data_IF_576813807827
#
_entry.id   IF_576813807827
#
_cell.length_a   1.000
_cell.length_b   1.000
_cell.length_c   1.000
_cell.angle_alpha   90.00
_cell.angle_beta   90.00
_cell.angle_gamma   90.00
#
_symmetry.space_group_name_H-M   'P 1'
#
loop_
_entity.id
_entity.type
_entity.pdbx_description
1 polymer ?
#
# COMPACT_ATOMS: atom_id res chain seq x y z
N UNK A 1 2.04 -26.46 14.60
CA UNK A 1 1.15 -27.13 15.40
C UNK A 1 -0.44 -26.37 14.51
N UNK A 2 -1.35 -27.43 14.82
CA UNK A 2 -2.87 -27.25 13.96
C UNK A 2 -2.80 -25.52 14.53
N UNK A 3 -3.38 -24.95 13.51
CA UNK A 3 -4.06 -23.48 14.06
C UNK A 3 -5.67 -23.88 13.43
N UNK A 4 -6.39 -23.11 14.34
CA UNK A 4 -7.86 -22.41 13.89
C UNK A 4 -7.90 -21.53 12.61
N UNK A 5 -7.87 -21.75 11.85
CA UNK A 5 -8.29 -21.26 10.17
C UNK A 5 -9.68 -21.16 10.01
N UNK A 6 -10.03 -20.07 9.62
CA UNK A 6 -10.98 -19.97 9.26
C UNK A 6 -11.76 -20.18 7.95
N UNK A 7 -12.97 -20.67 7.67
CA UNK A 7 -13.70 -20.49 6.02
C UNK A 7 -14.21 -18.90 6.07
N UNK A 8 -14.14 -19.05 4.63
CA UNK A 8 -13.59 -17.66 3.72
C UNK A 8 -15.32 -17.42 3.55
N UNK A 9 -15.48 -16.15 3.70
CA UNK A 9 -16.58 -15.36 3.62
C UNK A 9 -15.97 -13.90 2.94
N UNK A 10 -16.76 -14.39 1.71
CA UNK A 10 -17.00 -12.54 0.68
C UNK A 10 -18.14 -12.25 1.06
N UNK A 11 -18.13 -10.86 1.64
CA UNK A 11 -19.63 -10.00 1.68
C UNK A 11 -20.00 -8.78 0.41
N UNK A 12 -20.39 -8.86 -0.41
CA UNK A 12 -20.75 -7.66 -1.14
C UNK A 12 -20.63 -6.40 0.05
N UNK A 13 -20.27 -5.24 -0.05
CA UNK A 13 -20.47 -4.37 0.92
C UNK A 13 -21.81 -3.69 0.47
N UNK A 14 -22.75 -4.24 -0.24
CA UNK A 14 -24.17 -3.69 -0.32
C UNK A 14 -24.69 -4.53 -1.19
N UNK A 15 -25.93 -4.74 -0.05
CA UNK A 15 -27.02 -5.62 -0.24
C UNK A 15 -28.23 -4.84 -0.01
N UNK A 16 -28.04 -3.28 0.22
CA UNK A 16 -29.49 -2.56 0.38
C UNK A 16 -29.63 -1.66 -0.85
N UNK A 17 -31.22 -1.93 -1.19
CA UNK A 17 -31.54 -1.23 -2.26
C UNK A 17 -31.63 0.31 -2.10
N UNK A 18 -31.57 0.89 -1.21
CA UNK A 18 -30.95 1.87 -1.02
C UNK A 18 -29.60 2.67 -1.34
N UNK A 19 -28.22 1.65 -1.21
CA UNK A 19 -27.11 1.46 -1.43
C UNK A 19 -26.93 1.63 -2.62
N UNK A 20 -27.49 0.97 -3.58
CA UNK A 20 -27.53 1.21 -5.62
C UNK A 20 -27.51 2.12 -5.70
N UNK A 21 -28.51 2.71 -5.04
CA UNK A 21 -29.22 4.63 -5.90
C UNK A 21 -27.75 5.58 -5.31
N UNK A 22 -27.13 5.60 -4.18
CA UNK A 22 -26.06 6.19 -3.59
C UNK A 22 -24.75 6.31 -4.43
N UNK A 23 -24.71 5.01 -4.81
CA UNK A 23 -23.45 4.25 -5.20
C UNK A 23 -23.60 5.19 -7.08
N UNK A 24 -24.63 5.13 -7.71
CA UNK A 24 -24.72 5.19 -8.91
C UNK A 24 -24.67 7.18 -9.58
N UNK A 25 -24.33 8.05 -8.54
CA UNK A 25 -24.17 9.34 -8.44
C UNK A 25 -22.91 9.69 -7.56
N UNK A 26 -21.86 8.69 -6.81
CA UNK A 26 -20.90 9.25 -6.10
C UNK A 26 -19.82 8.97 -7.46
N UNK A 27 -18.52 10.48 -7.00
CA UNK A 27 -17.73 10.24 -7.66
C UNK A 27 -16.54 9.32 -7.71
N UNK A 28 -16.10 9.05 -8.57
CA UNK A 28 -15.12 7.31 -8.31
C UNK A 28 -13.89 7.98 -7.41
N UNK A 29 -13.25 7.08 -6.57
CA UNK A 29 -11.77 6.99 -5.91
C UNK A 29 -11.00 6.76 -6.55
N UNK A 30 -9.97 7.87 -6.71
CA UNK A 30 -8.88 7.12 -7.18
C UNK A 30 -8.00 8.37 -8.25
N UNK A 31 -8.56 8.12 -9.58
CA UNK A 31 -7.96 9.22 -10.40
C UNK A 31 -7.80 11.05 -10.34
N UNK A 32 -9.00 11.12 -8.59
CA UNK A 32 -9.35 12.74 -8.94
C UNK A 32 -10.36 13.36 -9.88
N UNK A 33 -10.72 13.11 -10.26
CA UNK A 33 -11.53 13.38 -11.46
C UNK A 33 -13.10 13.61 -11.23
N UNK A 34 -13.31 14.82 -10.66
CA UNK A 34 -14.72 15.01 -10.69
C UNK A 34 -15.67 14.96 -11.30
N UNK A 35 -15.65 14.71 -12.37
CA UNK A 35 -16.82 14.22 -13.75
C UNK A 35 -17.02 12.68 -13.73
N UNK A 36 -15.86 11.89 -13.35
CA UNK A 36 -15.90 10.53 -13.20
C UNK A 36 -17.04 9.87 -11.96
N UNK A 37 -18.16 10.23 -12.62
CA UNK A 37 -19.11 9.82 -11.47
C UNK A 37 -19.69 8.38 -12.01
N UNK A 38 -19.87 7.57 -11.06
CA UNK A 38 -20.43 6.58 -11.62
C UNK A 38 -21.58 6.14 -11.70
N UNK A 39 -22.40 5.47 -12.90
CA UNK A 39 -23.14 5.18 -13.89
C UNK A 39 -23.88 4.14 -14.36
N UNK A 40 -23.01 2.66 -13.46
CA UNK A 40 -23.37 1.90 -13.31
C UNK A 40 -22.67 0.67 -12.71
N UNK A 41 -23.00 -0.36 -12.81
CA UNK A 41 -21.97 -1.81 -11.70
C UNK A 41 -21.64 -2.37 -13.03
N UNK A 42 -20.12 -2.61 -13.42
CA UNK A 42 -19.29 -3.88 -14.08
C UNK A 42 -19.18 -4.83 -12.56
N UNK A 43 -18.66 -4.90 -11.85
CA UNK A 43 -18.19 -6.05 -10.41
C UNK A 43 -18.76 -5.40 -9.52
N UNK A 44 -19.32 -6.34 -8.29
CA UNK A 44 -19.63 -6.00 -6.99
C UNK A 44 -17.80 -5.84 -6.30
N UNK A 45 -18.27 -5.17 -5.39
CA UNK A 45 -17.07 -5.11 -4.58
C UNK A 45 -17.13 -5.50 -3.28
N UNK A 46 -16.44 -6.53 -3.01
CA UNK A 46 -16.36 -7.20 -1.66
C UNK A 46 -15.73 -6.95 -0.68
N UNK A 47 -15.75 -7.43 0.97
CA UNK A 47 -14.64 -7.56 1.64
C UNK A 47 -14.17 -9.01 2.11
N UNK A 48 -13.73 -9.47 2.17
CA UNK A 48 -12.62 -10.71 2.45
C UNK A 48 -11.99 -10.66 3.69
N UNK A 49 -12.31 -11.09 4.74
CA UNK A 49 -11.36 -11.30 5.92
C UNK A 49 -10.80 -12.51 6.32
N UNK A 50 -9.68 -12.21 6.73
CA UNK A 50 -8.90 -14.07 7.04
C UNK A 50 -8.55 -13.66 8.22
N UNK A 51 -9.41 -14.68 9.45
CA UNK A 51 -8.91 -14.94 11.27
C UNK A 51 -7.59 -16.20 10.81
N UNK A 52 -7.19 -15.46 11.54
CA UNK A 52 -6.23 -16.93 12.37
C UNK A 52 -5.79 -16.85 13.69
N UNK A 53 -6.29 -17.73 14.10
CA UNK A 53 -6.23 -18.20 15.53
C UNK A 53 -5.23 -19.58 16.05
N UNK A 54 -4.34 -19.09 16.84
CA UNK A 54 -3.17 -19.89 17.27
C UNK A 54 -3.34 -20.69 18.70
N UNK A 55 -4.80 -20.42 19.36
CA UNK A 55 -5.45 -20.64 20.53
C UNK A 55 -4.60 -19.61 21.65
N UNK A 56 -3.99 -18.60 21.45
CA UNK A 56 -2.94 -17.79 22.67
C UNK A 56 -3.37 -16.41 21.40
N UNK A 57 -3.15 -16.55 20.62
CA UNK A 57 -3.13 -15.01 19.76
C UNK A 57 -4.40 -15.17 18.38
N UNK A 58 -5.10 -14.24 18.44
CA UNK A 58 -5.70 -14.02 17.45
C UNK A 58 -5.62 -12.83 16.33
N UNK A 59 -5.08 -12.89 15.03
CA UNK A 59 -5.48 -12.48 14.04
C UNK A 59 -6.17 -11.73 12.94
N UNK A 60 -6.61 -10.79 12.87
CA UNK A 60 -7.59 -10.32 11.38
C UNK A 60 -6.61 -9.53 10.54
N UNK A 61 -6.97 -10.11 8.89
CA UNK A 61 -6.67 -9.49 7.96
C UNK A 61 -7.87 -9.45 6.80
N UNK A 62 -8.33 -8.18 7.04
CA UNK A 62 -9.11 -8.10 5.83
C UNK A 62 -8.62 -7.28 4.27
N UNK A 63 -9.07 -7.47 2.88
CA UNK A 63 -8.52 -7.38 2.29
C UNK A 63 -9.94 -6.65 1.58
N UNK A 64 -10.50 -5.32 1.06
CA UNK A 64 -11.67 -4.70 0.87
C UNK A 64 -11.12 -4.47 -0.97
N UNK A 65 -11.90 -4.13 -1.67
CA UNK A 65 -12.37 -3.93 -3.07
C UNK A 65 -13.29 -2.25 -2.84
N UNK A 66 -11.64 -1.81 -2.46
CA UNK A 66 -11.73 -0.43 -2.37
C UNK A 66 -10.22 0.55 -3.11
N UNK A 67 -10.20 1.69 -3.02
CA UNK A 67 -9.01 2.58 -3.44
C UNK A 67 -8.28 2.46 -2.46
N UNK A 68 -8.82 2.90 -0.87
CA UNK A 68 -7.39 2.95 0.50
C UNK A 68 -8.85 2.71 1.38
N UNK A 69 -8.38 2.01 2.29
CA UNK A 69 -8.69 2.64 3.92
C UNK A 69 -8.50 3.42 4.75
N UNK A 70 -9.51 4.31 4.46
CA UNK A 70 -8.99 5.34 5.09
C UNK A 70 -8.98 5.35 6.95
N UNK A 71 -8.17 6.59 7.26
CA UNK A 71 -8.49 6.36 8.58
C UNK A 71 -9.75 6.22 9.55
N UNK A 72 -10.73 7.27 9.10
CA UNK A 72 -12.31 7.26 9.47
C UNK A 72 -12.70 5.82 9.37
N UNK A 73 -12.81 5.52 8.81
CA UNK A 73 -13.27 3.75 7.63
C UNK A 73 -12.93 2.71 8.99
N UNK A 74 -11.30 2.82 9.16
CA UNK A 74 -10.84 2.07 10.36
C UNK A 74 -11.21 2.09 11.63
N UNK A 75 -11.41 3.81 11.81
CA UNK A 75 -11.78 3.37 13.35
C UNK A 75 -13.63 3.30 13.83
N UNK A 76 -14.25 3.55 12.53
CA UNK A 76 -15.97 3.07 12.54
C UNK A 76 -15.80 1.65 12.64
N UNK A 77 -14.93 1.36 11.95
CA UNK A 77 -14.80 -0.83 11.82
C UNK A 77 -14.57 -1.17 13.03
N UNK A 78 -13.54 -0.31 13.67
CA UNK A 78 -12.95 -1.26 15.04
C UNK A 78 -13.70 -0.74 16.45
N UNK A 79 -14.68 0.39 16.34
CA UNK A 79 -15.62 1.16 17.14
C UNK A 79 -16.62 -0.55 16.71
N UNK A 80 -17.24 -0.90 15.58
CA UNK A 80 -18.15 -1.90 15.64
C UNK A 80 -17.99 -3.55 16.04
N UNK A 81 -17.14 -3.27 16.35
CA UNK A 81 -16.14 -4.81 15.93
C UNK A 81 -15.85 -4.53 17.90
N UNK A 82 -15.58 -3.50 18.52
CA UNK A 82 -15.72 -3.55 19.70
C UNK A 82 -17.15 -3.60 21.03
N UNK A 83 -17.79 -2.62 20.00
CA UNK A 83 -19.42 -2.94 20.43
C UNK A 83 -19.79 -4.27 20.68
N UNK A 84 -19.43 -5.34 19.34
CA UNK A 84 -20.10 -6.35 19.21
C UNK A 84 -19.34 -8.10 19.94
N UNK A 85 -17.88 -7.38 19.95
CA UNK A 85 -17.11 -9.05 20.54
C UNK A 85 -16.23 -8.52 21.39
N UNK A 86 -16.65 -7.39 21.74
CA UNK A 86 -15.30 -6.57 23.38
C UNK A 86 -14.03 -6.39 22.68
N UNK A 87 -13.30 -6.93 23.71
CA UNK A 87 -11.83 -6.77 23.42
C UNK A 87 -11.11 -8.13 22.54
N UNK A 88 -11.58 -8.60 21.81
CA UNK A 88 -11.10 -9.88 20.44
C UNK A 88 -10.97 -8.99 19.93
N UNK A 89 -11.02 -8.15 19.27
CA UNK A 89 -10.83 -7.73 17.96
C UNK A 89 -10.52 -6.15 18.37
N UNK A 90 -9.48 -5.53 18.18
CA UNK A 90 -8.92 -4.59 18.32
C UNK A 90 -7.65 -3.92 17.41
N UNK A 91 -7.13 -2.65 17.59
CA UNK A 91 -6.39 -2.14 16.45
C UNK A 91 -4.40 -2.76 16.41
N UNK A 92 -4.68 -3.74 17.53
CA UNK A 92 -3.22 -3.91 17.51
C UNK A 92 -3.35 -5.96 16.71
N UNK A 93 -4.53 -6.27 16.50
CA UNK A 93 -4.68 -7.32 15.79
C UNK A 93 -5.85 -7.25 14.97
N UNK A 94 -5.93 -6.37 14.14
CA UNK A 94 -7.21 -6.23 12.81
C UNK A 94 -6.40 -5.01 12.10
N UNK A 95 -5.88 -5.92 10.86
CA UNK A 95 -5.44 -4.93 9.59
C UNK A 95 -6.47 -5.01 8.64
N UNK A 96 -6.44 -4.04 7.89
CA UNK A 96 -7.56 -3.47 7.07
C UNK A 96 -6.74 -3.17 5.99
N UNK A 97 -6.75 -3.83 4.57
CA UNK A 97 -6.08 -3.53 3.34
C UNK A 97 -7.28 -2.99 2.03
N UNK A 98 -6.59 -2.39 1.42
CA UNK A 98 -7.48 -1.91 0.51
C UNK A 98 -7.13 -2.36 -1.19
N UNK A 99 -7.69 -3.10 -1.77
CA UNK A 99 -7.56 -3.58 -3.28
C UNK A 99 -6.52 -2.66 -4.42
N UNK A 100 -6.69 -1.48 -4.32
CA UNK A 100 -5.93 0.17 -5.13
C UNK A 100 -7.53 -0.18 -5.80
N UNK A 101 -8.58 -0.11 -5.85
CA UNK A 101 -8.91 0.24 -7.16
C UNK A 101 -9.36 1.53 -7.17
N UNK A 102 -9.22 2.16 -8.39
CA UNK A 102 -9.40 3.35 -8.91
C UNK A 102 -11.02 3.34 -9.17
N UNK A 103 -11.94 2.44 -9.23
CA UNK A 103 -13.68 2.07 -9.78
C UNK A 103 -14.52 2.04 -8.72
N UNK A 104 -14.19 2.68 -7.43
CA UNK A 104 -15.12 2.38 -6.17
C UNK A 104 -15.69 3.22 -5.62
N UNK A 105 -16.87 3.60 -5.04
CA UNK A 105 -17.48 4.84 -4.86
C UNK A 105 -16.20 5.81 -3.96
N UNK A 106 -16.08 7.29 -4.16
CA UNK A 106 -15.16 7.85 -2.97
C UNK A 106 -16.41 8.56 -1.92
N UNK A 107 -15.88 9.51 -1.06
CA UNK A 107 -16.68 10.17 0.32
C UNK A 107 -16.67 9.58 1.20
N UNK A 108 -15.71 8.84 1.95
CA UNK A 108 -15.70 7.83 2.80
C UNK A 108 -14.44 8.40 4.04
N UNK A 109 -13.55 9.74 3.27
CA UNK A 109 -12.53 10.04 4.03
C UNK A 109 -12.81 11.03 4.63
N UNK A 110 -12.09 11.60 5.87
CA UNK A 110 -12.03 12.16 7.10
C UNK A 110 -11.37 13.80 7.10
N UNK A 111 -10.27 13.65 5.97
CA UNK A 111 -9.38 14.99 5.85
C UNK A 111 -9.64 15.39 4.53
N UNK A 112 -9.59 16.38 4.58
CA UNK A 112 -10.17 17.71 3.36
C UNK A 112 -9.56 17.35 2.08
N UNK A 113 -8.45 17.12 1.93
CA UNK A 113 -7.69 17.20 0.53
C UNK A 113 -8.99 15.88 -0.14
N UNK A 114 -8.71 14.55 0.52
CA UNK A 114 -9.68 13.80 0.11
C UNK A 114 -11.49 14.00 -0.16
N UNK A 115 -11.98 14.77 0.64
CA UNK A 115 -13.00 15.28 0.57
C UNK A 115 -13.23 16.51 -0.59
N UNK A 116 -12.57 17.03 -0.98
CA UNK A 116 -12.51 17.98 -2.41
C UNK A 116 -12.70 16.95 -3.67
N UNK A 117 -11.65 16.13 -3.70
CA UNK A 117 -12.02 15.17 -4.73
C UNK A 117 -13.39 13.97 -5.00
N UNK A 118 -14.03 13.91 -4.06
CA UNK A 118 -14.78 13.36 -3.39
C UNK A 118 -16.22 13.78 -3.51
N UNK A 119 -16.37 15.32 -3.63
CA UNK A 119 -17.33 16.18 -3.17
C UNK A 119 -17.72 16.36 -2.27
N UNK A 120 -17.37 16.02 -1.17
CA UNK A 120 -17.90 15.88 0.19
C UNK A 120 -17.63 14.63 1.29
N UNK A 121 -18.04 14.26 2.16
CA UNK A 121 -17.82 12.93 3.08
C UNK A 121 -19.55 12.92 2.60
N UNK A 122 -19.74 11.60 2.28
CA UNK A 122 -21.02 10.57 1.84
C UNK A 122 -21.41 9.70 3.02
N UNK A 123 -22.09 10.00 4.05
CA UNK A 123 -21.91 9.18 5.09
C UNK A 123 -22.46 7.88 4.58
N UNK A 124 -23.70 7.85 3.25
CA UNK A 124 -24.16 6.58 2.79
C UNK A 124 -23.36 5.82 1.60
N UNK A 125 -22.17 6.56 1.69
CA UNK A 125 -21.25 5.63 1.03
C UNK A 125 -19.93 4.88 1.97
N UNK A 126 -20.26 5.39 3.48
CA UNK A 126 -19.28 4.95 4.72
C UNK A 126 -19.89 4.03 5.27
N UNK A 127 -21.23 3.98 5.31
CA UNK A 127 -22.29 2.80 6.54
C UNK A 127 -22.14 1.32 5.69
N UNK A 128 -22.56 1.32 4.58
CA UNK A 128 -22.04 0.13 3.29
C UNK A 128 -20.77 -0.35 3.57
N UNK A 129 -19.57 0.28 3.67
CA UNK A 129 -18.32 -0.81 3.84
C UNK A 129 -18.12 -0.90 4.92
N UNK A 130 -18.92 0.07 6.33
CA UNK A 130 -18.32 -0.21 7.54
C UNK A 130 -19.09 -1.94 8.07
N UNK A 131 -20.27 -1.52 7.44
CA UNK A 131 -20.87 -3.00 7.66
C UNK A 131 -20.55 -4.44 6.84
N UNK A 132 -19.76 -3.67 5.57
CA UNK A 132 -19.81 -5.10 5.09
C UNK A 132 -18.19 -5.78 5.31
N UNK A 133 -17.25 -5.03 5.72
CA UNK A 133 -15.89 -5.31 6.77
C UNK A 133 -16.76 -6.04 7.97
N UNK A 134 -17.28 -5.44 8.90
CA UNK A 134 -17.75 -6.27 10.28
C UNK A 134 -18.11 -7.24 9.78
N UNK A 135 -19.06 -7.17 8.86
CA UNK A 135 -19.73 -8.65 8.32
C UNK A 135 -18.77 -9.88 7.65
N UNK A 136 -17.95 -9.30 6.94
CA UNK A 136 -16.98 -10.18 6.37
C UNK A 136 -16.03 -11.03 7.87
N UNK A 137 -15.74 -9.69 8.56
CA UNK A 137 -15.12 -10.40 9.56
C UNK A 137 -16.05 -11.61 10.57
N UNK A 138 -17.40 -10.96 11.13
CA UNK A 138 -18.43 -12.20 11.52
C UNK A 138 -18.70 -12.89 11.21
N UNK A 139 -18.77 -13.60 9.61
CA UNK A 139 -18.93 -14.52 9.10
C UNK A 139 -17.58 -15.11 8.62
N UNK A 140 -16.20 -14.56 8.87
CA UNK A 140 -15.17 -15.72 9.21
C UNK A 140 -15.18 -16.07 10.25
N UNK A 141 -15.41 -15.02 11.24
CA UNK A 141 -15.51 -15.15 12.93
C UNK A 141 -15.91 -17.03 13.90
N UNK A 142 -17.94 -16.87 12.75
CA UNK A 142 -18.29 -17.98 12.94
C UNK A 142 -18.08 -19.28 12.48
N UNK A 143 -17.03 -19.34 11.08
CA UNK A 143 -16.59 -20.10 10.66
C UNK A 143 -15.57 -21.04 10.61
N UNK A 144 -15.01 -20.49 11.84
CA UNK A 144 -14.33 -21.17 13.08
C UNK A 144 -13.75 -22.70 12.60
N UNK A 145 -12.59 -22.79 11.99
CA UNK A 145 -12.26 -24.39 12.06
C UNK A 145 -10.95 -24.92 11.94
N UNK A 146 -10.17 -25.68 12.41
CA UNK A 146 -8.93 -26.59 12.31
C UNK A 146 -8.18 -26.17 11.21
N UNK A 147 -6.84 -25.88 10.70
CA UNK A 147 -6.57 -26.10 9.32
C UNK A 147 -5.08 -26.15 9.35
N UNK A 148 -4.47 -25.57 8.27
CA UNK A 148 -3.17 -25.87 7.82
C UNK A 148 -2.67 -24.29 7.05
N UNK A 149 -1.85 -23.74 7.18
CA UNK A 149 -0.89 -22.19 6.40
C UNK A 149 -0.06 -22.90 5.60
N UNK A 150 0.31 -22.63 4.35
CA UNK A 150 0.73 -22.78 3.48
C UNK A 150 1.66 -21.56 2.79
N UNK A 151 2.82 -22.07 2.64
CA UNK A 151 3.27 -20.43 1.53
C UNK A 151 3.96 -20.94 0.90
N UNK A 152 3.81 -20.52 -0.73
CA UNK A 152 4.72 -20.07 -1.74
C UNK A 152 5.09 -19.08 -2.26
N UNK A 153 5.97 -18.98 -3.25
CA UNK A 153 6.61 -18.07 -3.60
C UNK A 153 6.31 -18.23 -5.59
N UNK A 154 6.37 -17.20 -6.33
CA UNK A 154 6.20 -17.19 -7.73
C UNK A 154 6.58 -15.92 -8.17
N UNK A 155 7.14 -15.91 -9.61
CA UNK A 155 7.08 -14.93 -10.58
C UNK A 155 6.61 -14.90 -11.37
N UNK A 156 5.61 -13.39 -11.77
CA UNK A 156 4.79 -12.95 -12.50
C UNK A 156 5.18 -11.90 -13.44
N UNK A 157 5.51 -12.75 -14.92
CA UNK A 157 5.93 -11.84 -15.82
C UNK A 157 4.73 -10.83 -16.93
N UNK A 158 5.13 -10.33 -17.41
CA UNK A 158 4.05 -9.27 -18.61
C UNK A 158 2.77 -8.89 -17.69
N UNK A 159 2.73 -8.51 -16.52
CA UNK A 159 1.77 -8.20 -15.72
C UNK A 159 1.55 -6.84 -15.18
N UNK A 160 3.59 -6.11 -15.42
CA UNK A 160 3.79 -4.48 -14.52
C UNK A 160 4.82 -4.05 -15.31
N UNK A 161 4.98 -2.55 -15.64
CA UNK A 161 5.74 -2.20 -16.01
C UNK A 161 5.78 -0.96 -14.60
N UNK A 162 7.22 -0.25 -14.64
CA UNK A 162 7.57 0.57 -14.11
C UNK A 162 6.81 2.07 -14.97
N UNK A 163 6.19 3.05 -14.62
CA UNK A 163 5.38 4.58 -14.87
C UNK A 163 6.39 5.55 -14.16
N UNK A 164 7.41 5.19 -13.36
CA UNK A 164 8.11 6.31 -13.42
C UNK A 164 9.93 5.84 -13.17
N UNK A 165 10.36 4.85 -14.76
CA UNK A 165 11.23 4.54 -14.61
C UNK A 165 12.84 5.14 -14.41
N UNK A 166 12.54 6.89 -15.11
CA UNK A 166 13.82 7.74 -14.68
C UNK A 166 14.09 8.13 -12.74
N UNK A 167 12.98 7.91 -12.43
CA UNK A 167 13.09 8.06 -10.93
C UNK A 167 13.74 6.64 -10.56
N UNK A 168 13.32 5.41 -10.96
CA UNK A 168 14.09 4.17 -9.91
C UNK A 168 15.44 4.29 -10.84
N UNK A 169 15.85 4.72 -11.62
CA UNK A 169 18.08 5.03 -12.15
C UNK A 169 18.15 5.90 -11.12
N UNK A 170 17.55 6.65 -10.38
CA UNK A 170 18.63 7.32 -9.36
C UNK A 170 18.73 6.97 -8.23
N UNK A 171 18.10 5.84 -8.00
CA UNK A 171 18.87 4.97 -6.74
C UNK A 171 20.02 4.35 -7.32
N UNK A 172 20.84 3.94 -6.35
CA UNK A 172 22.14 3.27 -6.25
C UNK A 172 22.79 2.38 -7.24
N UNK A 173 23.45 2.69 -8.14
CA UNK A 173 23.70 1.92 -8.94
C UNK A 173 24.04 0.17 -8.28
N UNK A 174 24.95 -0.08 -7.24
CA UNK A 174 25.26 -1.17 -6.35
C UNK A 174 23.66 -1.72 -5.90
N UNK A 175 22.81 -1.24 -5.82
CA UNK A 175 21.44 -1.57 -4.73
C UNK A 175 20.84 -2.10 -6.60
N UNK A 176 20.67 -1.31 -7.37
CA UNK A 176 19.78 -1.48 -8.79
C UNK A 176 20.47 -2.97 -8.91
N UNK A 177 21.60 -3.00 -9.33
CA UNK A 177 22.37 -3.88 -9.52
C UNK A 177 22.13 -5.81 -8.96
N UNK A 178 21.37 -5.42 -7.87
CA UNK A 178 20.98 -6.51 -6.99
C UNK A 178 19.56 -7.27 -7.53
N UNK A 179 19.13 -6.41 -8.04
CA UNK A 179 17.68 -7.22 -8.80
C UNK A 179 17.66 -7.00 -10.08
N UNK A 180 16.94 -8.27 -10.96
CA UNK A 180 17.19 -8.05 -12.19
C UNK A 180 16.06 -7.25 -13.04
N UNK A 181 14.92 -6.66 -12.30
CA UNK A 181 13.66 -5.98 -13.39
C UNK A 181 13.76 -4.78 -12.21
N UNK A 182 13.23 -3.39 -12.37
CA UNK A 182 12.62 -2.54 -12.00
C UNK A 182 11.31 -2.66 -11.73
N UNK A 183 10.54 -3.52 -11.43
CA UNK A 183 9.47 -4.08 -10.84
C UNK A 183 9.56 -5.07 -10.12
N UNK A 184 8.78 -5.17 -8.98
CA UNK A 184 8.62 -6.59 -8.14
C UNK A 184 7.90 -7.37 -8.64
N UNK A 185 8.03 -8.71 -9.71
CA UNK A 185 7.42 -9.75 -10.24
C UNK A 185 7.03 -10.26 -9.16
N UNK A 186 7.98 -10.90 -8.01
CA UNK A 186 7.43 -11.76 -6.94
C UNK A 186 5.88 -11.55 -6.67
N UNK A 187 5.47 -12.84 -6.74
CA UNK A 187 3.68 -13.49 -5.90
C UNK A 187 4.57 -14.12 -4.84
N UNK A 188 3.60 -13.71 -3.87
CA UNK A 188 3.52 -14.29 -2.42
C UNK A 188 2.23 -14.79 -2.06
N UNK A 189 2.52 -16.56 -2.17
CA UNK A 189 1.23 -16.74 -1.93
C UNK A 189 0.79 -17.21 -0.40
N UNK A 190 0.03 -17.34 0.43
CA UNK A 190 -0.45 -17.63 1.62
C UNK A 190 -2.04 -18.94 1.41
N UNK A 191 -1.59 -20.44 1.70
CA UNK A 191 -2.63 -20.76 0.90
C UNK A 191 -3.00 -21.59 2.13
N UNK A 192 -4.56 -21.58 2.66
CA UNK A 192 -5.39 -22.38 3.94
C UNK A 192 -6.00 -23.17 3.44
N UNK A 193 -5.54 -24.42 4.17
CA UNK A 193 -6.77 -25.91 3.91
C UNK A 193 -7.25 -25.81 5.43
N UNK A 194 -8.02 -27.01 5.53
CA UNK A 194 -9.16 -27.51 6.26
C UNK A 194 -7.46 -28.62 6.79
N UNK A 195 -8.08 -29.99 7.43
CA UNK A 195 -7.94 -30.52 7.73
C UNK A 195 -7.87 -31.97 7.11
N UNK A 196 -8.63 -31.88 6.34
CA UNK A 196 -8.70 -32.89 5.06
C UNK A 196 -8.48 -32.61 3.75
N UNK A 197 -7.75 -31.25 3.91
CA UNK A 197 -6.68 -30.49 2.48
C UNK A 197 -7.35 -29.86 1.41
N UNK A 198 -8.96 -29.91 1.63
CA UNK A 198 -9.52 -28.89 1.38
C UNK A 198 -8.89 -27.92 0.86
N UNK A 199 -8.88 -26.79 -0.28
CA UNK A 199 -8.72 -25.71 0.21
C UNK A 199 -9.29 -24.55 0.41
N UNK A 200 -9.52 -24.26 1.94
CA UNK A 200 -10.02 -23.23 2.71
C UNK A 200 -10.48 -21.68 1.90
N UNK A 201 -8.70 -21.25 0.95
CA UNK A 201 -8.61 -20.36 0.69
C UNK A 201 -7.40 -19.62 0.21
N UNK A 202 -7.17 -18.54 -0.08
CA UNK A 202 -5.78 -17.90 -0.24
C UNK A 202 -6.26 -16.01 -0.30
N UNK A 203 -4.51 -16.20 0.44
CA UNK A 203 -3.94 -14.56 0.18
C UNK A 203 -3.09 -14.44 -0.89
N UNK A 204 -3.15 -13.84 -2.00
CA UNK A 204 -1.70 -13.98 -2.75
C UNK A 204 -1.11 -11.71 -2.75
N UNK A 205 0.21 -12.19 -2.75
CA UNK A 205 0.59 -10.30 -2.82
C UNK A 205 1.07 -10.50 -3.89
N UNK A 206 0.71 -9.20 -4.47
CA UNK A 206 1.48 -9.03 -5.93
C UNK A 206 1.55 -7.25 -6.29
N UNK A 207 2.59 -6.83 -6.69
CA UNK A 207 2.69 -5.45 -6.79
C UNK A 207 2.24 -4.73 -8.04
N UNK A 208 0.99 -4.24 -8.00
CA UNK A 208 0.70 -3.85 -9.32
C UNK A 208 -0.71 -2.66 -8.70
N UNK A 209 -0.82 -1.79 -9.46
CA UNK A 209 -2.26 -0.71 -9.74
C UNK A 209 -2.98 -1.81 -10.52
N UNK A 210 -4.13 -1.42 -9.38
CA UNK A 210 -5.43 -1.89 -9.89
C UNK A 210 -6.25 -0.30 -10.95
N UNK A 211 -5.85 -0.54 -12.02
CA UNK A 211 -5.91 0.71 -12.81
C UNK A 211 -6.31 0.94 -13.65
N UNK A 212 -6.49 -0.69 -14.44
CA UNK A 212 -6.76 -1.13 -16.05
C UNK A 212 -8.02 -0.61 -16.45
N UNK A 213 -9.22 -0.38 -15.55
CA UNK A 213 -9.93 0.80 -16.05
C UNK A 213 -9.68 2.18 -15.77
N UNK A 214 -9.77 2.76 -16.69
CA UNK A 214 -9.16 3.89 -17.04
C UNK A 214 -10.13 5.27 -16.44
N UNK A 215 -9.65 6.22 -16.28
CA UNK A 215 -10.81 7.45 -15.42
C UNK A 215 -12.01 7.66 -16.70
N UNK A 216 -12.06 7.51 -17.37
CA UNK A 216 -13.21 7.55 -18.55
C UNK A 216 -14.26 6.60 -17.86
N UNK A 217 -14.02 5.30 -17.36
CA UNK A 217 -14.74 4.43 -17.08
C UNK A 217 -16.02 5.37 -16.12
N UNK A 218 -16.94 4.73 -16.13
CA UNK A 218 -17.98 4.89 -15.36
C UNK A 218 -18.67 3.94 -14.44
N UNK A 219 -18.69 2.78 -14.84
CA UNK A 219 -18.97 1.67 -13.89
C UNK A 219 -18.10 0.89 -12.80
N UNK A 220 -18.77 0.70 -11.55
CA UNK A 220 -18.35 0.40 -10.28
C UNK A 220 -17.55 -0.57 -10.55
N UNK A 221 -16.12 -1.18 -10.24
CA UNK A 221 -15.64 -2.49 -10.71
C UNK A 221 -14.40 -2.69 -9.27
N UNK A 222 -14.03 -3.49 -8.76
CA UNK A 222 -13.09 -4.09 -8.45
C UNK A 222 -11.50 -4.55 -9.48
N UNK A 223 -11.77 -3.93 -10.72
CA UNK A 223 -10.45 -4.10 -11.37
C UNK A 223 -9.61 -4.64 -11.90
N UNK A 224 -8.53 -5.09 -12.16
CA UNK A 224 -7.62 -6.24 -12.23
C UNK A 224 -7.55 -7.51 -10.86
N UNK A 225 -6.98 -6.83 -9.84
CA UNK A 225 -7.07 -7.65 -8.73
C UNK A 225 -8.50 -8.14 -7.92
N UNK A 226 -9.37 -7.56 -8.28
CA UNK A 226 -10.56 -7.76 -7.75
C UNK A 226 -11.24 -9.31 -8.80
N UNK A 227 -10.96 -9.15 -10.23
CA UNK A 227 -10.97 -9.97 -11.82
C UNK A 227 -10.25 -11.51 -11.04
N UNK A 228 -8.64 -10.87 -10.60
CA UNK A 228 -8.24 -12.32 -10.04
C UNK A 228 -9.06 -12.70 -9.07
N UNK A 229 -9.20 -12.33 -8.02
CA UNK A 229 -10.33 -12.33 -7.20
C UNK A 229 -11.37 -13.38 -7.29
N UNK A 230 -11.83 -13.03 -8.42
CA UNK A 230 -13.28 -13.32 -9.25
C UNK A 230 -12.86 -14.55 -9.76
N UNK A 231 -12.20 -14.72 -10.75
CA UNK A 231 -11.52 -15.76 -11.36
C UNK A 231 -11.32 -17.04 -10.32
N UNK A 232 -10.73 -16.66 -9.25
CA UNK A 232 -10.68 -18.18 -8.51
C UNK A 232 -11.31 -18.12 -7.59
N UNK A 233 -12.15 -17.15 -7.13
CA UNK A 233 -13.61 -17.56 -6.34
C UNK A 233 -14.51 -18.68 -7.18
N UNK A 234 -14.46 -18.23 -8.46
CA UNK A 234 -15.24 -19.24 -9.45
C UNK A 234 -14.39 -20.83 -9.75
N UNK A 235 -13.29 -20.56 -9.96
CA UNK A 235 -12.58 -22.05 -10.09
C UNK A 235 -13.21 -22.52 -8.77
N UNK A 236 -13.10 -22.30 -7.76
CA UNK A 236 -13.21 -23.06 -6.52
C UNK A 236 -14.17 -23.24 -5.65
N UNK A 237 -15.14 -22.39 -6.45
CA UNK A 237 -16.66 -22.91 -6.10
C UNK A 237 -17.57 -23.33 -7.57
N UNK A 238 -17.33 -24.27 -8.07
CA UNK A 238 -18.06 -24.72 -9.13
C UNK A 238 -19.57 -24.90 -9.07
N UNK A 239 -20.68 -24.17 -9.53
CA UNK A 239 -22.30 -24.13 -9.62
C UNK A 239 -22.65 -22.62 -8.62
N UNK A 240 -21.84 -22.41 -7.77
CA UNK A 240 -22.00 -20.92 -7.19
C UNK A 240 -22.12 -19.99 -8.11
N UNK A 241 -22.91 -18.76 -7.90
CA UNK A 241 -22.87 -17.71 -8.22
C UNK A 241 -22.02 -16.76 -8.00
N UNK A 242 -21.85 -15.65 -8.86
CA UNK A 242 -20.39 -14.86 -7.95
C UNK A 242 -21.11 -14.06 -6.62
N UNK A 243 -19.81 -14.24 -5.71
CA UNK A 243 -20.11 -13.71 -4.35
C UNK A 243 -20.74 -14.57 -3.46
N UNK A 244 -20.75 -15.50 -4.24
CA UNK A 244 -21.75 -16.95 -2.87
C UNK A 244 -20.76 -18.03 -2.68
N UNK A 245 -19.66 -18.06 -2.02
CA UNK A 245 -18.91 -18.44 -1.59
C UNK A 245 -18.39 -19.20 -0.52
N UNK A 246 -18.15 -20.62 -0.48
CA UNK A 246 -17.75 -21.59 0.46
C UNK A 246 -16.48 -21.31 0.88
N UNK A 247 -15.49 -21.19 0.03
CA UNK A 247 -14.11 -20.76 0.40
C UNK A 247 -13.82 -19.47 -0.51
N UNK A 248 -13.22 -18.63 -0.03
CA UNK A 248 -12.78 -17.20 -0.63
C UNK A 248 -11.40 -17.36 -0.78
N UNK A 249 -10.72 -16.67 -1.99
CA UNK A 249 -10.03 -16.61 -2.69
C UNK A 249 -9.11 -15.05 -3.17
N UNK A 250 -8.63 -14.59 -2.81
CA UNK A 250 -8.08 -13.48 -3.06
C UNK A 250 -6.69 -12.69 -2.91
N UNK A 251 -6.24 -11.89 -3.83
CA UNK A 251 -5.53 -11.21 -4.22
C UNK A 251 -5.56 -10.02 -2.91
N UNK A 252 -4.83 -9.88 -2.41
CA UNK A 252 -5.17 -8.49 -1.25
C UNK A 252 -4.16 -7.72 -2.25
N UNK A 253 -4.02 -6.45 -2.37
CA UNK A 253 -3.02 -5.95 -2.60
C UNK A 253 -1.63 -5.35 -1.96
N UNK A 254 -0.64 -6.69 -2.22
CA UNK A 254 0.21 -6.48 -1.28
C UNK A 254 1.24 -5.41 -1.19
N UNK A 255 1.29 -4.74 -2.30
CA UNK A 255 2.46 -3.18 -2.42
C UNK A 255 1.32 -2.40 -3.46
N UNK A 256 1.10 -1.26 -2.80
CA UNK A 256 0.70 -0.53 -3.56
C UNK A 256 2.09 0.18 -4.13
N UNK A 257 2.75 -0.52 -5.43
CA UNK A 257 3.92 0.43 -5.72
C UNK A 257 3.34 1.74 -6.37
N UNK A 258 3.44 2.41 -6.23
CA UNK A 258 3.32 4.18 -6.71
C UNK A 258 3.85 3.82 -8.49
N UNK A 259 5.31 3.43 -8.66
CA UNK A 259 5.62 3.10 -9.63
C UNK A 259 5.24 2.56 -10.49
N UNK A 260 3.87 1.17 -10.68
CA UNK A 260 4.09 0.18 -11.32
C UNK A 260 2.59 0.29 -11.92
N UNK A 261 3.23 0.47 -13.03
CA UNK A 261 1.58 0.39 -13.87
C UNK A 261 1.09 -1.10 -14.68
N UNK A 262 -0.14 -1.21 -14.59
CA UNK A 262 -0.42 -2.45 -15.55
C UNK A 262 -1.16 -1.99 -17.04
N UNK A 263 -0.43 -0.99 -17.64
CA UNK A 263 -0.73 -0.45 -18.71
C UNK A 263 0.89 -0.96 -20.20
N UNK A 264 0.68 -1.75 -20.31
CA UNK A 264 1.83 -2.49 -20.93
C UNK A 264 2.43 -1.81 -22.32
N UNK A 265 2.06 -0.52 -23.20
CA UNK A 265 1.86 -0.05 -24.35
C UNK A 265 2.46 1.91 -24.16
N UNK A 266 3.86 1.98 -24.18
CA UNK A 266 4.29 3.09 -24.23
C UNK A 266 5.68 2.76 -24.95
N UNK A 267 5.94 3.95 -25.76
CA UNK A 267 7.15 3.75 -26.75
C UNK A 267 8.15 4.72 -25.98
N UNK A 268 9.56 3.65 -26.33
CA UNK A 268 10.80 4.40 -26.28
C UNK A 268 11.82 4.29 -27.29
N UNK A 269 12.55 5.02 -27.36
CA UNK A 269 13.66 5.13 -28.49
C UNK A 269 14.84 4.99 -27.84
N UNK A 270 16.21 4.02 -28.22
CA UNK A 270 17.24 3.93 -27.07
C UNK A 270 18.35 4.28 -28.50
N UNK A 271 19.30 5.05 -27.11
CA UNK A 271 21.43 4.89 -27.78
C UNK A 271 21.55 4.69 -26.28
N UNK A 272 22.87 3.66 -26.59
CA UNK A 272 23.74 2.89 -26.05
C UNK A 272 25.06 3.92 -25.32
N UNK A 273 25.51 3.23 -24.38
CA UNK A 273 26.80 2.55 -24.64
C UNK A 273 27.91 2.67 -22.95
N UNK A 274 28.21 1.43 -22.71
CA UNK A 274 29.05 0.91 -21.36
C UNK A 274 30.46 1.72 -20.81
N UNK A 275 30.40 0.87 -19.49
CA UNK A 275 31.96 0.59 -19.24
C UNK A 275 31.93 0.34 -17.95
N UNK A 276 32.72 -1.11 -17.53
CA UNK A 276 33.14 -1.75 -16.55
C UNK A 276 34.34 -1.74 -15.63
N UNK A 277 34.62 -1.81 -14.69
CA UNK A 277 36.02 -2.07 -13.98
C UNK A 277 35.45 -3.11 -12.47
N UNK A 278 36.25 -4.01 -11.92
CA UNK A 278 36.62 -4.55 -10.69
C UNK A 278 37.74 -4.08 -9.85
N UNK A 279 38.00 -4.50 -8.96
CA UNK A 279 38.94 -4.64 -7.56
C UNK A 279 38.75 -5.48 -6.80
N UNK A 280 39.84 -6.74 -7.35
CA UNK A 280 40.41 -7.38 -6.46
C UNK A 280 41.41 -7.18 -5.65
N UNK A 281 41.72 -7.21 -4.71
CA UNK A 281 43.10 -7.59 -3.95
C UNK A 281 43.77 -8.78 -3.64
N UNK A 282 44.59 -9.08 -4.54
CA UNK A 282 45.25 -10.13 -4.39
C UNK A 282 46.71 -9.43 -3.00
N UNK A 283 47.38 -10.93 -2.76
CA UNK A 283 48.10 -11.06 -1.58
C UNK A 283 48.67 -10.42 -0.45
N UNK A 284 48.52 -11.15 0.96
CA UNK A 284 48.92 -11.07 2.26
C UNK A 284 48.08 -10.59 3.16
N UNK A 285 47.65 -11.51 3.74
CA UNK A 285 47.11 -10.86 5.52
C UNK A 285 47.54 -9.88 6.41
N UNK A 286 48.46 -9.27 5.79
CA UNK A 286 49.52 -8.36 7.04
C UNK A 286 49.25 -6.68 6.80
N UNK A 287 49.28 -6.46 5.58
CA UNK A 287 49.18 -4.93 4.82
C UNK A 287 47.85 -4.66 4.23
N UNK A 288 46.46 -5.10 4.51
CA UNK A 288 45.44 -4.80 5.03
C UNK A 288 44.89 -3.58 5.85
N UNK A 289 45.25 -2.70 5.92
CA UNK A 289 44.78 -1.44 5.97
C UNK A 289 43.71 -0.73 5.61
N UNK A 290 42.76 -0.29 6.63
CA UNK A 290 41.07 0.04 5.67
C UNK A 290 41.41 0.97 6.12
N UNK A 291 41.42 2.37 5.09
CA UNK A 291 41.35 3.90 5.19
C UNK A 291 40.10 4.56 5.18
N UNK A 292 40.09 5.63 5.98
CA UNK A 292 38.93 6.12 5.94
C UNK A 292 38.55 7.53 4.70
N UNK A 293 37.28 7.74 4.15
CA UNK A 293 37.26 8.09 3.31
C UNK A 293 37.84 9.65 2.94
N UNK A 294 38.04 9.98 3.51
CA UNK A 294 38.85 11.52 3.18
C UNK A 294 40.18 11.24 2.95
N UNK A 295 41.66 12.24 2.58
CA UNK A 295 42.83 12.38 2.49
C UNK A 295 43.77 12.15 3.22
N UNK A 296 43.14 12.49 4.71
CA UNK A 296 43.96 12.14 6.08
C UNK A 296 42.65 11.65 6.99
N UNK A 297 43.14 11.39 7.87
CA UNK A 297 42.52 10.66 9.33
C UNK A 297 41.50 11.54 10.03
N UNK A 298 42.34 13.12 9.58
CA UNK A 298 41.30 14.41 10.22
C UNK A 298 40.25 14.59 9.22
N UNK A 299 40.44 14.74 8.24
CA UNK A 299 39.00 14.38 7.58
C UNK A 299 38.52 13.26 6.94
N UNK A 300 38.96 12.04 7.10
CA UNK A 300 38.12 10.73 7.33
C UNK A 300 37.31 11.05 8.77
N UNK A 301 37.40 11.71 9.85
CA UNK A 301 36.82 11.97 11.50
C UNK A 301 35.79 12.64 10.92
N UNK A 302 36.01 14.00 9.55
CA UNK A 302 34.99 14.32 9.95
C UNK A 302 33.93 14.39 8.74
N UNK A 303 34.35 13.44 7.58
CA UNK A 303 33.34 12.98 6.65
C UNK A 303 32.67 12.20 7.35
N UNK A 304 33.00 11.31 8.40
CA UNK A 304 32.17 10.44 9.44
C UNK A 304 31.65 10.73 10.06
N UNK A 305 32.02 11.87 11.16
CA UNK A 305 31.32 12.78 11.85
C UNK A 305 30.56 13.45 11.21
N UNK A 306 30.69 13.99 9.91
CA UNK A 306 29.50 14.54 9.40
C UNK A 306 28.42 14.31 8.28
N UNK A 307 28.55 13.00 8.13
CA UNK A 307 28.05 11.61 8.05
C UNK A 307 26.59 11.61 9.07
N UNK A 308 27.10 11.15 9.86
CA UNK A 308 26.46 10.66 11.22
C UNK A 308 25.98 12.22 11.35
N UNK A 309 26.29 13.23 11.78
CA UNK A 309 25.32 14.00 11.95
C UNK A 309 24.84 14.58 11.00
N UNK A 310 24.69 14.70 10.11
CA UNK A 310 23.60 14.52 8.87
C UNK A 310 22.43 13.61 8.86
N UNK A 311 23.25 12.31 9.20
CA UNK A 311 22.32 11.54 9.57
C UNK A 311 21.14 11.63 10.86
N UNK A 312 21.98 12.13 11.58
CA UNK A 312 20.98 12.27 13.33
C UNK A 312 20.17 13.64 12.61
N UNK A 313 20.46 14.16 11.72
CA UNK A 313 19.81 15.73 11.33
C UNK A 313 18.57 15.61 10.89
N UNK A 314 18.01 14.24 10.35
CA UNK A 314 17.03 14.29 9.38
C UNK A 314 15.71 13.98 10.15
N UNK A 315 14.86 14.58 10.04
CA UNK A 315 13.66 14.77 10.89
C UNK A 315 11.84 14.60 9.24
N UNK A 316 11.35 14.45 9.69
CA UNK A 316 10.13 13.85 9.02
C UNK A 316 9.62 15.42 8.72
N UNK A 317 9.19 15.69 7.59
CA UNK A 317 8.83 16.99 7.24
C UNK A 317 6.97 16.88 7.22
N UNK A 318 5.99 17.78 8.20
CA UNK A 318 4.74 18.15 7.77
C UNK A 318 4.43 18.03 6.23
N UNK A 319 3.09 17.69 6.28
CA UNK A 319 2.86 17.47 4.79
C UNK A 319 2.42 17.71 3.65
N UNK A 320 3.00 18.10 2.97
CA UNK A 320 3.43 18.96 1.55
C UNK A 320 3.01 18.32 0.47
N UNK A 321 2.58 18.44 -0.60
CA UNK A 321 2.51 18.34 -2.40
C UNK A 321 2.89 18.76 -3.18
N UNK A 322 3.76 18.24 -3.94
CA UNK A 322 4.69 18.84 -4.40
C UNK A 322 4.05 19.01 -5.93
N UNK A 323 4.61 20.72 -7.18
CA UNK A 323 4.02 20.30 -8.35
C UNK A 323 3.54 19.53 -9.30
N UNK A 324 4.45 18.23 -9.19
CA UNK A 324 3.95 17.06 -10.10
C UNK A 324 2.91 16.54 -9.15
N UNK A 325 2.56 16.71 -8.39
CA UNK A 325 1.02 15.93 -7.67
C UNK A 325 -0.16 16.39 -8.98
N UNK A 326 -0.23 17.49 -9.43
CA UNK A 326 -0.75 18.20 -10.18
C UNK A 326 -0.69 17.42 -11.63
N UNK A 327 0.72 16.96 -11.81
CA UNK A 327 0.28 16.53 -13.27
C UNK A 327 0.13 15.24 -13.68
N UNK A 328 -0.32 14.49 -12.32
CA UNK A 328 -1.23 12.67 -12.23
C UNK A 328 0.22 11.90 -12.38
N UNK A 329 -0.75 10.92 -13.75
CA UNK A 329 0.49 9.75 -14.23
C UNK A 329 -0.14 9.39 -15.26
N UNK A 330 0.92 8.51 -15.63
CA UNK A 330 0.50 8.51 -16.70
C UNK A 330 -0.60 7.43 -17.30
N UNK A 331 -1.20 6.59 -16.10
CA UNK A 331 -2.38 5.91 -16.06
C UNK A 331 -3.39 7.04 -15.70
N UNK A 332 -3.10 8.20 -15.46
CA UNK A 332 -4.67 9.10 -15.74
C UNK A 332 -3.97 10.56 -15.43
N UNK A 333 -3.53 11.51 -16.58
CA UNK A 333 -3.20 12.78 -16.78
C UNK A 333 -3.63 13.98 -15.56
N UNK A 334 -2.97 14.91 -15.12
CA UNK A 334 -3.97 15.93 -14.52
C UNK A 334 -4.28 16.62 -15.93
N UNK A 335 -5.19 17.80 -14.96
CA UNK A 335 -5.96 18.53 -15.73
C UNK A 335 -5.49 19.94 -15.59
N UNK A 336 -4.53 20.44 -15.48
CA UNK A 336 -3.86 21.59 -15.26
C UNK A 336 -2.54 21.91 -15.64
N UNK A 337 -1.94 20.98 -16.92
CA UNK A 337 -0.69 20.97 -17.74
C UNK A 337 0.67 20.75 -17.11
N UNK A 338 0.36 20.48 -15.65
CA UNK A 338 1.48 20.26 -15.12
C UNK A 338 2.29 19.20 -15.62
N UNK A 339 4.03 19.04 -15.40
CA UNK A 339 4.51 17.61 -15.36
C UNK A 339 5.34 17.07 -14.61
N UNK A 340 5.84 15.66 -14.69
CA UNK A 340 6.18 15.34 -14.05
C UNK A 340 7.65 15.42 -13.52
N UNK A 341 8.34 15.50 -12.21
CA UNK A 341 9.98 15.33 -12.23
C UNK A 341 10.01 16.84 -12.10
N UNK A 342 8.99 17.79 -11.76
CA UNK A 342 9.44 19.46 -11.59
C UNK A 342 10.05 19.66 -10.20
N UNK A 343 11.01 19.82 -10.53
CA UNK A 343 12.51 20.31 -8.73
C UNK A 343 12.24 21.99 -9.24
N UNK A 344 11.46 22.81 -9.70
CA UNK A 344 11.54 24.33 -9.50
C UNK A 344 10.04 24.71 -9.43
N UNK A 345 9.63 25.41 -8.25
CA UNK A 345 8.18 26.14 -8.52
C UNK A 345 7.45 26.67 -9.92
N UNK A 346 6.97 26.68 -10.08
CA UNK A 346 6.03 27.91 -11.33
C UNK A 346 5.63 29.28 -10.41
N UNK A 347 6.68 30.59 -10.62
CA UNK A 347 5.77 31.78 -10.11
C UNK A 347 4.54 32.36 -10.09
N UNK A 348 3.91 31.76 -11.42
CA UNK A 348 2.49 31.75 -11.15
C UNK A 348 1.52 31.01 -10.45
N UNK A 349 1.45 29.78 -10.54
CA UNK A 349 0.89 28.87 -9.73
C UNK A 349 1.42 29.01 -8.14
N UNK A 350 2.74 29.27 -7.51
CA UNK A 350 2.80 29.61 -6.42
C UNK A 350 2.26 30.94 -5.95
N UNK A 351 1.63 31.59 -6.65
CA UNK A 351 1.35 32.90 -6.26
C UNK A 351 0.15 32.97 -6.67
N UNK A 352 -0.81 31.87 -7.13
CA UNK A 352 -2.23 31.29 -7.00
C UNK A 352 -2.29 30.56 -5.18
N UNK A 353 -1.63 29.42 -5.35
CA UNK A 353 -1.79 28.65 -4.19
C UNK A 353 -1.47 29.38 -2.81
N UNK A 354 -0.26 29.89 -2.88
CA UNK A 354 0.02 31.44 -2.07
C UNK A 354 -1.23 32.22 -0.83
N UNK A 355 -1.90 32.52 -2.55
CA UNK A 355 -3.02 33.78 -2.08
C UNK A 355 -4.26 32.95 -1.39
N UNK A 356 -4.66 31.82 -2.10
CA UNK A 356 -5.85 30.82 -2.03
C UNK A 356 -5.85 29.70 -0.40
N UNK A 357 -4.67 29.28 -0.25
CA UNK A 357 -4.03 28.22 0.65
C UNK A 357 -3.19 28.83 1.89
N UNK A 358 -2.49 29.70 1.66
CA UNK A 358 -1.52 30.39 2.52
C UNK A 358 0.08 30.02 1.91
N UNK A 359 1.03 30.71 2.38
CA UNK A 359 2.29 30.50 1.93
C UNK A 359 3.09 29.51 2.86
N UNK A 360 3.58 29.12 2.16
CA UNK A 360 4.36 27.38 2.73
C UNK A 360 5.43 28.32 4.04
N UNK A 361 5.73 27.85 5.14
CA UNK A 361 6.82 28.45 5.92
C UNK A 361 8.60 28.04 5.32
N UNK A 362 9.55 28.60 5.36
CA UNK A 362 10.18 28.64 5.52
C UNK A 362 10.98 27.03 5.84
N UNK A 363 10.86 26.76 6.91
CA UNK A 363 11.08 25.57 7.61
C UNK A 363 10.23 24.55 6.91
N UNK A 364 9.10 24.48 6.38
CA UNK A 364 8.18 23.50 5.24
C UNK A 364 9.30 23.39 3.65
N UNK A 365 9.42 24.64 3.21
CA UNK A 365 10.35 24.49 2.13
C UNK A 365 11.85 24.14 2.22
N UNK A 366 12.49 24.25 3.71
CA UNK A 366 13.43 23.68 3.37
C UNK A 366 13.64 22.54 3.61
N UNK A 367 12.58 21.59 4.34
CA UNK A 367 12.75 20.24 4.72
C UNK A 367 11.86 19.53 3.50
N UNK A 368 11.19 20.19 2.45
CA UNK A 368 11.03 19.32 1.68
C UNK A 368 11.92 19.69 0.04
N UNK A 369 13.00 20.24 0.11
CA UNK A 369 13.56 20.21 -0.64
C UNK A 369 14.16 18.77 -1.10
N UNK A 370 14.46 18.95 -2.67
CA UNK A 370 13.54 19.67 -3.99
C UNK A 370 12.35 19.47 -4.33
N UNK A 371 11.55 19.08 -3.38
CA UNK A 371 10.32 19.39 -4.17
C UNK A 371 9.90 20.86 -3.88
N UNK A 372 9.09 21.30 -5.24
CA UNK A 372 8.40 22.91 -5.13
C UNK A 372 6.84 22.61 -4.81
N UNK A 373 6.67 22.99 -3.57
CA UNK A 373 5.77 22.60 -2.76
C UNK A 373 4.24 23.64 -3.57
N UNK A 374 3.12 23.04 -4.10
CA UNK A 374 2.26 23.23 -4.51
C UNK A 374 1.16 23.65 -3.57
N UNK A 375 0.94 22.46 -2.54
CA UNK A 375 0.03 21.90 -1.61
C UNK A 375 0.54 22.40 -0.33
N UNK A 376 0.61 23.40 1.13
CA UNK A 376 0.96 23.15 2.40
C UNK A 376 0.41 22.58 2.76
N UNK A 377 -0.37 21.31 2.78
CA UNK A 377 -1.39 20.46 3.64
C UNK A 377 -1.33 20.47 5.20
N UNK A 378 0.08 20.17 5.62
CA UNK A 378 0.43 20.21 6.92
C UNK A 378 0.03 21.30 8.13
N UNK A 379 0.03 22.48 7.13
CA UNK A 379 -0.04 23.55 8.25
C UNK A 379 -2.05 24.33 7.63
N UNK A 380 -2.20 23.42 7.02
CA UNK A 380 -3.73 23.78 6.40
C UNK A 380 -4.95 23.29 7.42
N UNK A 381 -5.29 23.47 8.09
CA UNK A 381 -6.35 23.10 9.57
C UNK A 381 -7.82 23.03 9.55
N UNK A 382 -8.31 24.14 7.89
CA UNK A 382 -10.16 24.70 8.29
C UNK A 382 -10.27 23.85 6.87
N UNK A 383 -11.48 24.05 6.73
CA UNK A 383 -12.32 23.54 7.71
C UNK A 383 -11.91 22.23 8.73
N UNK A 384 -10.59 21.32 8.37
CA UNK A 384 -10.71 20.16 9.12
C UNK A 384 -9.28 20.21 8.68
N UNK A 385 -8.53 19.29 9.29
CA UNK A 385 -6.91 18.73 8.30
C UNK A 385 -6.80 18.91 7.53
N UNK A 386 -6.25 18.99 6.53
CA UNK A 386 -6.00 18.92 4.99
C UNK A 386 -5.49 17.11 4.78
N UNK A 387 -4.70 16.78 5.58
CA UNK A 387 -3.63 15.71 5.61
C UNK A 387 -3.84 15.37 7.02
N UNK A 388 -3.75 13.38 7.02
CA UNK A 388 -3.25 13.34 8.59
C UNK A 388 -2.03 13.63 9.19
N UNK A 389 -1.68 14.00 10.46
CA UNK A 389 -0.24 13.91 10.84
C UNK A 389 -0.19 12.68 11.62
N UNK A 390 -1.63 11.97 11.92
CA UNK A 390 -1.08 10.25 12.97
C UNK A 390 -1.22 9.31 12.14
N UNK A 391 -0.21 8.43 11.99
CA UNK A 391 -0.36 7.00 11.06
C UNK A 391 0.00 5.99 11.79
N UNK A 392 -1.13 4.91 11.54
CA UNK A 392 -0.59 3.68 11.97
C UNK A 392 0.29 2.91 11.52
N UNK A 393 1.26 2.15 12.05
CA UNK A 393 2.06 1.36 11.91
C UNK A 393 1.88 -0.02 12.71
N UNK A 394 1.42 -0.40 11.46
CA UNK A 394 1.36 -2.29 12.31
C UNK A 394 2.26 -3.43 11.90
N UNK A 395 2.16 -4.66 12.73
CA UNK A 395 3.02 -5.37 12.17
C UNK A 395 2.14 -7.21 12.22
N UNK A 396 1.86 -7.73 11.59
CA UNK A 396 0.94 -9.08 11.94
C UNK A 396 2.08 -10.04 11.83
N UNK A 397 2.23 -10.90 12.54
CA UNK A 397 3.18 -11.86 12.24
C UNK A 397 2.09 -13.44 12.55
N UNK A 398 2.43 -14.28 11.25
CA UNK A 398 1.37 -15.74 11.45
C UNK A 398 2.86 -16.67 10.80
N UNK A 399 3.28 -17.64 11.98
CA UNK A 399 4.68 -18.51 11.79
C UNK A 399 5.25 -17.39 11.80
N UNK A 400 6.13 -17.98 10.18
CA UNK A 400 7.34 -17.29 9.51
C UNK A 400 7.25 -16.21 8.84
N UNK A 401 5.63 -15.79 9.08
CA UNK A 401 5.39 -14.68 8.07
C UNK A 401 5.12 -13.24 9.05
N UNK A 402 5.94 -12.01 8.60
CA UNK A 402 5.58 -10.82 8.40
C UNK A 402 4.60 -10.24 7.69
N UNK A 403 3.40 -9.82 8.07
CA UNK A 403 2.55 -8.62 7.31
C UNK A 403 2.99 -7.37 7.67
N UNK A 404 3.48 -6.31 7.25
CA UNK A 404 3.61 -5.14 7.67
C UNK A 404 2.65 -4.07 7.22
N UNK A 405 1.64 -4.09 8.22
CA UNK A 405 0.67 -2.59 7.58
C UNK A 405 1.17 -1.29 7.16
N UNK A 406 1.39 -0.70 6.45
CA UNK A 406 1.74 0.75 6.30
C UNK A 406 0.52 2.07 5.36
N UNK A 407 -0.06 2.23 6.78
CA UNK A 407 -1.11 3.04 6.42
C UNK A 407 -0.85 4.44 5.94
N UNK A 408 -1.36 4.73 4.41
CA UNK A 408 -1.49 5.91 3.89
C UNK A 408 -0.29 6.45 2.82
N UNK A 409 0.20 5.23 2.08
CA UNK A 409 1.15 5.47 1.86
C UNK A 409 1.36 4.15 0.28
N UNK A 410 1.93 4.56 -0.52
CA UNK A 410 2.23 3.79 -1.99
C UNK A 410 3.41 4.19 -1.93
N UNK A 411 4.39 3.19 -1.75
CA UNK A 411 5.54 2.92 -1.47
C UNK A 411 6.33 2.52 -2.95
N UNK A 412 7.29 2.67 -3.55
CA UNK A 412 7.98 3.06 -5.04
C UNK A 412 8.92 1.27 -4.72
N UNK A 413 9.16 0.59 -5.83
CA UNK A 413 9.91 -0.71 -5.32
C UNK A 413 11.21 -0.89 -4.63
N UNK A 414 11.91 0.11 -4.93
CA UNK A 414 12.96 0.16 -4.33
C UNK A 414 12.64 0.11 -2.68
N UNK A 415 11.87 1.57 -2.23
CA UNK A 415 11.95 1.89 -0.60
C UNK A 415 10.75 0.49 -0.13
N UNK A 416 10.23 -0.63 -0.81
CA UNK A 416 9.80 -1.64 -0.56
C UNK A 416 10.71 -2.84 -0.39
N UNK A 417 11.63 -2.91 -1.01
CA UNK A 417 12.67 -3.94 -0.73
C UNK A 417 13.59 -3.84 0.22
N UNK A 418 13.92 -2.24 0.31
CA UNK A 418 14.61 -1.64 1.82
C UNK A 418 14.15 -2.02 3.23
N UNK A 419 12.70 -1.40 3.25
CA UNK A 419 11.83 -1.81 3.95
C UNK A 419 12.39 -3.78 4.68
N UNK A 420 11.30 -4.42 3.57
CA UNK A 420 11.77 -5.69 3.99
C UNK A 420 13.32 -6.45 4.17
N UNK A 421 14.55 -5.24 4.09
CA UNK A 421 15.82 -5.90 4.10
C UNK A 421 16.05 -5.34 5.91
N UNK A 422 16.06 -4.26 6.21
CA UNK A 422 15.68 -3.57 7.46
C UNK A 422 14.61 -4.77 8.09
N UNK A 423 13.65 -4.91 8.31
CA UNK A 423 12.41 -5.47 8.80
C UNK A 423 13.41 -7.31 9.32
N UNK A 424 13.82 -7.88 7.97
CA UNK A 424 14.53 -9.19 8.36
C UNK A 424 15.61 -9.03 9.17
N UNK A 425 16.38 -8.13 8.53
CA UNK A 425 17.50 -8.20 9.67
C UNK A 425 16.97 -7.80 10.91
N UNK A 426 16.15 -6.64 11.74
CA UNK A 426 15.77 -6.58 12.68
C UNK A 426 15.04 -8.04 13.34
N UNK A 427 14.54 -8.47 12.95
CA UNK A 427 13.86 -10.12 13.08
C UNK A 427 15.08 -11.12 13.26
N UNK A 428 16.04 -10.87 12.42
CA UNK A 428 17.39 -11.85 12.49
C UNK A 428 17.65 -10.97 13.87
N UNK A 429 17.94 -10.30 14.47
CA UNK A 429 18.98 -9.25 15.57
C UNK A 429 17.87 -9.43 16.59
N UNK A 430 16.52 -9.52 16.67
CA UNK A 430 15.71 -9.96 17.32
C UNK A 430 15.97 -11.77 18.30
N UNK A 431 16.02 -12.53 16.82
CA UNK A 431 16.33 -13.97 17.11
C UNK A 431 17.48 -13.77 17.42
N UNK A 432 18.74 -13.50 17.90
CA UNK A 432 20.07 -13.57 17.52
C UNK A 432 20.14 -13.10 19.46
N UNK A 433 19.44 -12.23 19.42
CA UNK A 433 19.46 -11.34 20.74
C UNK A 433 18.61 -12.20 21.67
N UNK A 434 17.57 -12.88 21.53
CA UNK A 434 16.52 -13.43 22.39
C UNK A 434 17.12 -15.40 22.65
N UNK A 435 17.83 -15.77 21.69
CA UNK A 435 18.54 -16.84 21.87
C UNK A 435 19.33 -17.62 23.25
N UNK A 436 19.87 -16.38 23.48
CA UNK A 436 20.95 -16.82 24.79
C UNK A 436 20.17 -17.06 26.04
N UNK A 437 19.23 -15.85 25.91
CA UNK A 437 18.36 -15.67 26.90
C UNK A 437 17.94 -17.38 28.08
N UNK A 438 17.42 -18.21 27.13
CA UNK A 438 17.05 -19.51 27.37
C UNK A 438 17.76 -20.52 28.16
N UNK A 439 19.02 -20.15 27.93
CA UNK A 439 19.98 -21.23 28.67
C UNK A 439 21.13 -20.87 29.53
N UNK A 440 20.18 -19.44 30.39
CA UNK A 440 20.36 -18.69 31.60
C UNK A 440 19.00 -19.50 32.82
N UNK A 441 18.12 -20.17 32.72
CA UNK A 441 17.17 -19.96 33.76
C UNK A 441 16.78 -21.79 34.31
#
# INVERSE_FOLDING_TARGET
KPYSINDFQVFPFMLGPSSCLIMLLSVQMGYANTQQKAAGIHTRLYSRAFIIDDGTRRVVFVTADVGMISQRLRLEVLQALQEKYGDQYRQDNVVLSGTHTHCGPGGYFQYTLFMISSSGYIKASVQPLVNGIVKSIDRAHQNMRPGRIYRNRGELDHSSINRSPHSYMNNPEDERLRYKDNTDKQVLVLKFTDLDGDGIGMLSWFAVHAVSMNYTNRLVSSDNMGYASYLLEQDKNPGELPGQVRAAWTEPSSELQSDISNILKHFLVYDTVQRTVSSACLCQTKMCAAFGPGDDMFESTRIIGQNIYMKAKVSTCKPALGHSFAAGTTDGGGDLNFTQGAVEGDPFWDGIAGALLGRPSNETKECHRPKPILFNTGEMNTPVPWHPQIVDVQILTVGSVAVVALVSIELTTTIIIIIIIIITAVQVIIQLILIPLKHYS
#
